data_IF_079439707942
#
_entry.id   IF_079439707942
#
_cell.length_a   1.000
_cell.length_b   1.000
_cell.length_c   1.000
_cell.angle_alpha   90.00
_cell.angle_beta   90.00
_cell.angle_gamma   90.00
#
_symmetry.space_group_name_H-M   'P 1'
#
loop_
_entity.id
_entity.type
_entity.pdbx_description
1 polymer ?
#
# COMPACT_ATOMS: atom_id res chain seq x y z
N UNK A 1 -31.70 29.94 -21.75
CA UNK A 1 -32.27 29.53 -20.62
C UNK A 1 -32.18 27.94 -19.79
N UNK A 2 -32.70 27.23 -20.98
CA UNK A 2 -32.62 25.16 -21.08
C UNK A 2 -31.01 24.94 -21.10
N UNK A 3 -30.46 25.29 -21.81
CA UNK A 3 -28.73 25.41 -21.59
C UNK A 3 -28.12 25.76 -20.38
N UNK A 4 -28.40 26.97 -19.51
CA UNK A 4 -27.88 26.92 -18.49
C UNK A 4 -28.48 26.22 -17.46
N UNK A 5 -29.70 25.93 -17.23
CA UNK A 5 -29.86 24.92 -16.47
C UNK A 5 -29.44 23.55 -16.88
N UNK A 6 -28.83 22.59 -17.85
CA UNK A 6 -28.13 22.04 -17.72
C UNK A 6 -26.56 21.61 -17.43
N UNK A 7 -26.09 22.92 -17.75
CA UNK A 7 -24.71 22.85 -17.10
C UNK A 7 -24.72 23.07 -15.64
N UNK A 8 -25.59 23.30 -15.44
CA UNK A 8 -25.72 23.27 -14.01
C UNK A 8 -26.31 22.14 -12.97
N UNK A 9 -26.87 21.52 -13.53
CA UNK A 9 -27.33 20.33 -13.38
C UNK A 9 -26.38 18.63 -13.18
N UNK A 10 -25.64 19.43 -14.94
CA UNK A 10 -24.20 18.85 -14.55
C UNK A 10 -22.70 19.03 -13.42
N UNK A 11 -23.17 20.00 -13.58
CA UNK A 11 -22.15 20.91 -12.29
C UNK A 11 -22.23 20.32 -10.71
N UNK A 12 -23.99 20.30 -10.64
CA UNK A 12 -24.03 19.47 -9.25
C UNK A 12 -24.02 18.39 -9.01
N UNK A 13 -24.18 17.77 -10.31
CA UNK A 13 -23.82 16.16 -10.33
C UNK A 13 -22.47 15.75 -10.37
N UNK A 14 -21.85 16.43 -10.95
CA UNK A 14 -20.17 16.71 -10.83
C UNK A 14 -19.71 16.40 -9.32
N UNK A 15 -19.82 17.87 -8.39
CA UNK A 15 -20.04 18.43 -7.30
C UNK A 15 -20.05 17.03 -6.15
N UNK A 16 -21.35 16.60 -6.56
CA UNK A 16 -21.82 15.53 -5.83
C UNK A 16 -21.06 13.92 -5.82
N UNK A 17 -20.56 13.30 -7.01
CA UNK A 17 -20.25 12.33 -7.77
C UNK A 17 -18.48 12.64 -6.85
N UNK A 18 -17.82 13.97 -7.12
CA UNK A 18 -16.93 13.77 -6.65
C UNK A 18 -16.53 14.15 -5.09
N UNK A 19 -17.54 14.49 -4.13
CA UNK A 19 -17.93 14.46 -3.26
C UNK A 19 -18.19 12.75 -2.23
N UNK A 20 -18.83 11.83 -3.25
CA UNK A 20 -18.76 10.65 -2.86
C UNK A 20 -17.81 10.05 -3.06
N UNK A 21 -17.04 9.80 -4.31
CA UNK A 21 -15.90 9.39 -4.31
C UNK A 21 -14.85 9.38 -3.33
N UNK A 22 -14.66 10.79 -2.96
CA UNK A 22 -13.80 11.39 -1.76
C UNK A 22 -13.72 10.63 -0.86
N UNK A 23 -15.00 10.38 -0.27
CA UNK A 23 -15.91 9.11 0.87
C UNK A 23 -15.48 8.16 0.57
N UNK A 24 -15.93 7.42 -0.80
CA UNK A 24 -15.60 5.86 -1.06
C UNK A 24 -14.18 5.07 -0.93
N UNK A 25 -13.07 6.32 -1.37
CA UNK A 25 -11.67 5.60 -1.52
C UNK A 25 -11.04 5.55 -0.45
N UNK A 26 -11.20 5.94 1.09
CA UNK A 26 -10.84 5.70 2.30
C UNK A 26 -11.73 4.43 2.69
N UNK A 27 -12.85 4.53 2.82
CA UNK A 27 -13.86 3.55 3.09
C UNK A 27 -13.65 1.58 2.66
N UNK A 28 -13.41 1.90 1.09
CA UNK A 28 -13.14 0.69 0.19
C UNK A 28 -11.34 0.17 0.91
N UNK A 29 -10.58 1.20 0.87
CA UNK A 29 -9.26 0.66 1.62
C UNK A 29 -9.16 -0.06 2.97
N UNK A 30 -10.34 0.85 3.83
CA UNK A 30 -10.70 -0.01 5.44
C UNK A 30 -11.37 -0.98 5.34
N UNK A 31 -12.46 -1.34 4.18
CA UNK A 31 -12.82 -2.67 4.19
C UNK A 31 -11.96 -3.81 3.71
N UNK A 32 -11.17 -3.32 2.88
CA UNK A 32 -9.80 -4.46 2.02
C UNK A 32 -9.10 -5.15 3.16
N UNK A 33 -8.85 -3.62 3.86
CA UNK A 33 -7.89 -4.30 5.34
C UNK A 33 -8.64 -4.87 6.23
N UNK A 34 -9.69 -5.03 6.69
CA UNK A 34 -10.72 -5.67 7.31
C UNK A 34 -10.96 -6.81 6.82
N UNK A 35 -11.45 -7.04 5.64
CA UNK A 35 -11.44 -8.31 5.32
C UNK A 35 -9.68 -9.20 5.73
N UNK A 36 -8.81 -8.63 4.95
CA UNK A 36 -7.44 -9.35 5.37
C UNK A 36 -6.87 -9.41 6.57
N UNK A 37 -7.25 -8.70 7.67
CA UNK A 37 -7.47 -9.05 8.78
C UNK A 37 -8.14 -10.30 10.02
N UNK A 38 -9.36 -10.35 8.95
CA UNK A 38 -10.78 -11.39 9.20
C UNK A 38 -10.03 -12.68 8.65
N UNK A 39 -9.28 -12.91 7.33
CA UNK A 39 -8.81 -13.74 6.50
C UNK A 39 -7.25 -14.38 7.84
N UNK A 40 -6.13 -13.50 8.09
CA UNK A 40 -5.25 -13.59 8.69
C UNK A 40 -5.13 -14.42 9.96
N UNK A 41 -6.26 -13.14 10.34
CA UNK A 41 -7.00 -14.05 11.93
C UNK A 41 -7.94 -15.53 11.98
N UNK A 42 -8.04 -15.85 10.62
CA UNK A 42 -9.04 -17.07 10.76
C UNK A 42 -8.85 -18.07 11.98
N UNK A 43 -8.03 -18.61 12.23
CA UNK A 43 -7.36 -19.73 12.96
C UNK A 43 -8.15 -19.21 14.32
N UNK A 44 -7.60 -17.91 14.44
CA UNK A 44 -7.60 -16.97 16.01
C UNK A 44 -9.02 -16.96 16.04
N UNK A 45 -10.40 -16.67 15.21
CA UNK A 45 -11.57 -16.71 14.98
C UNK A 45 -12.29 -18.62 15.31
N UNK A 46 -12.03 -18.88 14.50
CA UNK A 46 -12.10 -20.39 15.03
C UNK A 46 -11.82 -20.94 16.14
N UNK A 47 -10.89 -20.65 17.12
CA UNK A 47 -10.33 -21.08 17.96
C UNK A 47 -11.58 -20.86 19.13
N UNK A 48 -11.70 -19.41 18.64
CA UNK A 48 -12.68 -18.72 20.03
C UNK A 48 -13.86 -18.97 19.68
N UNK A 49 -14.94 -19.76 18.78
CA UNK A 49 -16.22 -19.65 18.07
C UNK A 49 -16.48 -18.10 17.94
N UNK A 50 -15.64 -17.58 17.71
CA UNK A 50 -15.72 -16.27 17.10
C UNK A 50 -16.55 -15.48 15.74
N UNK A 51 -17.06 -16.00 15.06
CA UNK A 51 -17.40 -16.33 13.70
C UNK A 51 -18.49 -15.53 13.52
N UNK A 52 -19.67 -15.21 14.85
CA UNK A 52 -20.75 -13.93 14.73
C UNK A 52 -20.11 -12.69 14.81
N UNK A 53 -19.28 -12.65 15.68
CA UNK A 53 -18.65 -11.44 15.36
C UNK A 53 -17.93 -10.85 14.90
N UNK A 54 -17.08 -11.58 13.99
CA UNK A 54 -16.14 -11.54 12.47
C UNK A 54 -17.17 -11.18 11.71
N UNK A 55 -18.41 -11.42 11.25
CA UNK A 55 -19.40 -11.62 10.18
C UNK A 55 -20.04 -10.19 10.92
N UNK A 56 -20.32 -9.73 11.97
CA UNK A 56 -21.13 -8.42 12.96
C UNK A 56 -20.24 -7.33 11.75
N UNK A 57 -18.54 -7.39 12.35
CA UNK A 57 -17.82 -6.64 11.93
C UNK A 57 -17.37 -6.26 10.06
N UNK A 58 -17.48 -7.12 9.68
CA UNK A 58 -17.87 -7.60 8.04
C UNK A 58 -18.81 -6.83 7.30
N UNK A 59 -20.13 -7.29 8.08
CA UNK A 59 -21.51 -6.86 7.77
C UNK A 59 -21.63 -4.91 7.48
N UNK A 60 -21.06 -4.48 8.68
CA UNK A 60 -21.40 -3.12 9.01
C UNK A 60 -20.79 -2.49 8.66
N UNK A 61 -18.98 -2.91 8.13
CA UNK A 61 -18.26 -1.92 6.90
C UNK A 61 -18.59 -2.14 5.73
N UNK A 62 -19.26 -4.25 5.27
CA UNK A 62 -19.69 -4.29 3.94
C UNK A 62 -21.05 -2.92 3.29
N UNK A 63 -21.96 -2.53 4.86
CA UNK A 63 -22.76 -1.66 4.36
C UNK A 63 -22.61 -0.28 3.58
N UNK A 64 -21.33 -0.05 4.51
CA UNK A 64 -21.11 1.32 4.36
C UNK A 64 -20.37 1.44 3.00
N UNK A 65 -20.04 0.34 2.63
CA UNK A 65 -19.80 0.22 0.69
C UNK A 65 -20.62 0.22 -0.24
N UNK A 66 -21.85 -0.55 0.33
CA UNK A 66 -22.87 -0.07 -0.47
C UNK A 66 -23.74 1.00 -0.87
N UNK A 67 -23.79 1.28 0.37
CA UNK A 67 -24.52 3.19 -0.11
C UNK A 67 -23.68 3.75 -0.59
N UNK A 68 -22.42 3.88 -1.03
CA UNK A 68 -22.01 4.55 -2.18
C UNK A 68 -22.13 4.31 -3.44
N UNK A 69 -21.92 2.52 -3.63
CA UNK A 69 -22.30 2.31 -4.69
C UNK A 69 -23.64 2.32 -5.35
N UNK A 70 -24.80 2.42 -4.99
CA UNK A 70 -25.70 2.98 -5.09
C UNK A 70 -26.50 4.13 -5.85
N UNK A 71 -25.04 5.26 -4.90
CA UNK A 71 -25.32 6.61 -5.36
C UNK A 71 -24.49 6.89 -6.71
N UNK A 72 -23.16 5.78 -7.10
CA UNK A 72 -22.58 6.42 -8.31
C UNK A 72 -23.54 5.29 -9.47
N UNK A 73 -24.06 4.43 -9.37
CA UNK A 73 -24.98 4.13 -10.19
C UNK A 73 -26.11 5.16 -10.29
N UNK A 74 -26.51 5.50 -9.38
CA UNK A 74 -28.29 6.50 -9.75
C UNK A 74 -27.57 7.92 -10.41
N UNK A 75 -26.62 8.62 -10.05
CA UNK A 75 -26.33 9.79 -10.58
C UNK A 75 -26.38 9.86 -11.86
N UNK A 76 -25.73 8.96 -12.65
CA UNK A 76 -25.11 9.19 -14.17
C UNK A 76 -26.55 8.41 -15.11
N UNK A 77 -27.94 7.85 -14.38
CA UNK A 77 -29.14 8.15 -15.20
C UNK A 77 -29.79 8.96 -14.82
N UNK A 78 -29.79 9.52 -13.80
CA UNK A 78 -30.51 11.09 -13.40
C UNK A 78 -30.16 12.07 -14.63
N UNK A 79 -29.16 12.20 -14.71
CA UNK A 79 -28.45 13.20 -15.80
C UNK A 79 -28.57 12.77 -17.43
N UNK A 80 -28.85 11.82 -17.81
CA UNK A 80 -29.17 10.79 -18.86
C UNK A 80 -30.45 11.18 -18.65
N UNK A 81 -31.32 10.89 -18.24
CA UNK A 81 -33.08 11.37 -17.96
C UNK A 81 -33.62 12.77 -18.27
N UNK A 82 -32.38 13.63 -17.76
CA UNK A 82 -32.64 14.89 -17.90
C UNK A 82 -31.78 15.48 -18.92
N UNK A 83 -31.07 14.79 -19.76
CA UNK A 83 -30.93 15.03 -21.28
C UNK A 83 -31.68 14.33 -21.88
N UNK A 84 -32.36 13.54 -21.79
CA UNK A 84 -33.76 13.44 -22.94
C UNK A 84 -34.36 14.37 -22.71
N UNK A 85 -34.98 15.14 -21.61
CA UNK A 85 -36.43 15.75 -21.17
C UNK A 85 -36.24 17.00 -21.78
N UNK A 86 -34.53 17.45 -22.31
CA UNK A 86 -34.32 18.57 -22.83
C UNK A 86 -34.11 18.59 -23.88
N UNK A 87 -33.81 17.22 -24.72
CA UNK A 87 -34.10 17.51 -26.13
C UNK A 87 -35.26 17.57 -27.01
N UNK A 88 -36.49 16.71 -25.85
CA UNK A 88 -38.00 16.60 -26.25
C UNK A 88 -38.44 18.16 -25.72
N UNK A 89 -37.98 18.79 -24.92
CA UNK A 89 -38.39 20.46 -24.83
C UNK A 89 -38.11 21.05 -25.87
N UNK A 90 -36.54 20.79 -26.02
CA UNK A 90 -36.05 21.90 -27.35
C UNK A 90 -37.33 21.26 -28.79
N UNK A 91 -37.41 20.32 -28.82
CA UNK A 91 -38.00 19.70 -29.78
C UNK A 91 -40.12 20.62 -29.60
N UNK A 92 -40.41 20.84 -28.81
CA UNK A 92 -41.69 21.38 -28.43
C UNK A 92 -41.63 22.65 -28.35
N UNK A 93 -40.43 23.51 -28.28
CA UNK A 93 -40.58 24.26 -28.20
C UNK A 93 -40.19 25.25 -29.27
N UNK A 94 -39.37 24.71 -30.58
CA UNK A 94 -38.68 25.50 -32.31
C UNK A 94 -39.78 25.21 -33.00
N UNK A 95 -41.26 24.40 -33.09
CA UNK A 95 -42.37 24.97 -33.85
C UNK A 95 -42.29 26.16 -33.54
N UNK A 96 -42.74 26.89 -32.46
CA UNK A 96 -43.20 28.30 -32.22
C UNK A 96 -42.15 29.57 -33.16
N UNK A 97 -40.95 29.30 -33.83
CA UNK A 97 -39.88 30.21 -34.35
C UNK A 97 -39.69 30.00 -35.89
N UNK A 98 -39.70 30.68 -37.02
CA UNK A 98 -39.60 30.57 -38.59
C UNK A 98 -38.72 30.10 -38.85
N UNK A 99 -37.97 29.03 -38.15
CA UNK A 99 -36.66 28.68 -38.82
C UNK A 99 -36.75 27.60 -39.94
N UNK A 100 -36.08 27.68 -40.63
CA UNK A 100 -35.85 26.51 -41.94
C UNK A 100 -35.39 25.09 -41.59
N UNK A 101 -35.89 24.17 -41.94
CA UNK A 101 -36.03 22.86 -41.45
C UNK A 101 -33.98 22.85 -41.28
N UNK A 102 -33.41 23.28 -42.41
CA UNK A 102 -31.60 23.06 -42.20
C UNK A 102 -31.22 23.56 -40.95
N UNK A 103 -30.93 24.83 -41.07
CA UNK A 103 -31.08 25.72 -39.70
C UNK A 103 -31.50 24.95 -38.36
N UNK A 104 -32.71 24.40 -38.37
CA UNK A 104 -32.76 23.61 -37.35
C UNK A 104 -32.18 22.15 -36.66
N UNK A 105 -31.85 21.62 -38.15
CA UNK A 105 -30.62 20.38 -38.16
C UNK A 105 -29.54 20.97 -37.63
N UNK A 106 -28.68 22.27 -38.16
CA UNK A 106 -27.61 22.63 -38.03
C UNK A 106 -27.29 22.89 -36.08
N UNK A 107 -28.46 23.50 -35.78
CA UNK A 107 -28.52 24.02 -34.75
C UNK A 107 -28.66 22.88 -33.55
N UNK A 108 -29.60 21.81 -33.81
CA UNK A 108 -29.69 20.47 -33.45
C UNK A 108 -28.30 19.67 -33.00
N UNK A 109 -27.75 19.87 -33.77
CA UNK A 109 -26.53 19.18 -34.13
C UNK A 109 -25.44 19.33 -33.48
N UNK A 110 -25.46 21.06 -33.62
CA UNK A 110 -24.81 21.60 -32.24
C UNK A 110 -24.66 21.60 -30.86
N UNK A 111 -25.81 21.41 -30.63
CA UNK A 111 -26.60 21.58 -29.36
C UNK A 111 -26.07 20.03 -28.41
N UNK A 112 -26.21 18.81 -29.17
CA UNK A 112 -26.05 17.45 -29.03
C UNK A 112 -24.75 17.71 -28.97
N UNK A 113 -23.69 17.92 -29.57
CA UNK A 113 -22.09 18.42 -29.57
C UNK A 113 -21.63 18.98 -28.38
N UNK A 114 -22.25 19.79 -28.19
CA UNK A 114 -22.21 20.59 -27.19
C UNK A 114 -22.15 19.51 -26.19
N UNK A 115 -23.42 18.86 -25.50
CA UNK A 115 -23.72 18.22 -24.26
C UNK A 115 -23.23 17.13 -24.08
N UNK A 116 -22.82 16.65 -25.42
CA UNK A 116 -21.57 15.33 -25.36
C UNK A 116 -20.30 15.94 -24.54
N UNK A 117 -19.65 17.30 -25.05
CA UNK A 117 -18.47 17.64 -24.73
C UNK A 117 -18.68 17.86 -23.27
N UNK A 118 -19.70 18.81 -22.94
CA UNK A 118 -20.13 18.82 -21.40
C UNK A 118 -19.66 17.44 -20.45
N UNK A 119 -20.80 16.38 -21.00
CA UNK A 119 -20.92 14.78 -20.30
C UNK A 119 -19.85 14.32 -19.88
N UNK A 120 -18.80 14.60 -21.49
CA UNK A 120 -17.58 14.04 -20.98
C UNK A 120 -16.83 14.41 -20.16
N UNK A 121 -16.39 16.26 -20.15
CA UNK A 121 -15.65 16.75 -19.06
C UNK A 121 -16.06 16.16 -17.45
N UNK A 122 -17.35 16.33 -17.30
CA UNK A 122 -18.20 15.46 -16.14
C UNK A 122 -17.37 14.20 -15.77
N UNK A 123 -17.85 13.41 -16.73
CA UNK A 123 -16.65 12.31 -16.37
C UNK A 123 -15.56 11.59 -16.36
N UNK A 124 -14.64 12.39 -16.92
CA UNK A 124 -12.92 12.65 -17.07
C UNK A 124 -12.86 13.60 -15.75
N UNK A 125 -13.60 14.98 -15.63
CA UNK A 125 -13.60 15.13 -13.92
C UNK A 125 -13.18 14.02 -12.20
N UNK A 126 -14.37 13.37 -13.38
CA UNK A 126 -14.54 12.51 -11.92
C UNK A 126 -13.72 11.49 -11.83
N UNK A 127 -12.55 11.04 -12.94
CA UNK A 127 -11.37 10.37 -12.91
C UNK A 127 -10.26 10.75 -11.97
N UNK A 128 -9.59 12.40 -12.30
CA UNK A 128 -9.25 13.32 -11.20
C UNK A 128 -9.54 13.40 -10.16
N UNK A 129 -10.61 13.08 -9.94
CA UNK A 129 -10.66 12.67 -8.15
C UNK A 129 -10.27 11.45 -7.27
N UNK A 130 -9.80 10.62 -8.00
CA UNK A 130 -8.90 9.45 -7.86
C UNK A 130 -7.49 9.75 -6.97
N UNK A 131 -6.93 10.52 -8.14
CA UNK A 131 -5.42 10.82 -8.04
C UNK A 131 -5.37 11.20 -6.72
N UNK A 132 -5.85 12.25 -6.28
CA UNK A 132 -5.45 13.23 -5.11
C UNK A 132 -5.05 12.21 -4.01
N UNK A 133 -6.33 11.79 -3.74
CA UNK A 133 -6.08 10.32 -2.13
C UNK A 133 -5.12 9.28 -2.84
N UNK A 134 -5.07 8.65 -3.99
CA UNK A 134 -4.19 7.50 -4.11
C UNK A 134 -2.90 8.44 -4.35
N UNK A 135 -2.19 9.49 -4.92
CA UNK A 135 -1.02 10.35 -4.23
C UNK A 135 -0.73 10.55 -2.79
N UNK A 136 -1.65 10.69 -2.31
CA UNK A 136 -1.56 10.76 -0.14
C UNK A 136 -1.26 9.12 0.48
N UNK A 137 -2.21 8.05 -0.79
CA UNK A 137 -1.62 6.99 -0.16
C UNK A 137 -0.04 6.62 -0.34
N UNK A 138 0.50 6.99 -1.64
CA UNK A 138 1.27 6.59 -2.34
C UNK A 138 2.75 7.85 -1.44
N UNK A 139 2.43 8.36 -1.39
CA UNK A 139 3.59 9.37 -0.61
C UNK A 139 4.12 9.23 0.57
N UNK A 140 3.68 8.61 1.54
CA UNK A 140 4.74 8.22 2.74
C UNK A 140 5.64 6.87 2.08
N UNK A 141 5.50 6.18 0.90
CA UNK A 141 6.26 5.34 0.24
C UNK A 141 7.47 5.74 -0.25
N UNK A 142 6.97 6.89 -1.11
CA UNK A 142 7.77 7.99 -2.21
C UNK A 142 8.49 8.94 -1.10
N UNK A 143 8.52 9.34 0.35
CA UNK A 143 8.75 9.82 0.60
C UNK A 143 9.76 9.13 2.08
N UNK A 144 9.48 7.77 2.10
CA UNK A 144 10.34 7.00 2.72
C UNK A 144 12.09 7.26 2.50
N UNK A 145 12.51 7.22 3.23
CA UNK A 145 14.30 7.16 3.46
C UNK A 145 14.44 5.84 2.57
N UNK A 146 15.01 5.56 2.11
CA UNK A 146 15.79 3.74 1.72
C UNK A 146 16.77 3.46 2.88
N UNK A 147 16.28 2.58 3.18
CA UNK A 147 17.49 2.08 4.93
C UNK A 147 19.16 1.84 3.98
N UNK A 148 19.66 2.05 2.59
CA UNK A 148 21.01 2.32 2.38
C UNK A 148 21.27 3.54 1.81
N UNK A 149 22.50 3.88 2.49
CA UNK A 149 23.04 5.20 2.23
C UNK A 149 24.06 4.83 1.20
N UNK A 150 24.00 5.01 -0.39
CA UNK A 150 24.69 4.51 -1.28
C UNK A 150 26.83 4.90 -1.07
N UNK A 151 26.87 5.63 0.15
CA UNK A 151 27.81 5.87 0.54
C UNK A 151 28.75 4.89 1.70
N UNK A 152 27.70 3.68 2.25
CA UNK A 152 28.19 2.69 3.22
C UNK A 152 29.00 1.97 2.83
N UNK A 153 30.05 1.81 3.50
CA UNK A 153 31.12 0.36 3.50
C UNK A 153 30.34 -1.23 3.15
N UNK A 154 30.81 -1.22 1.76
CA UNK A 154 30.52 -2.73 1.61
C UNK A 154 30.92 -3.67 2.58
N UNK A 155 30.13 -4.90 2.89
CA UNK A 155 31.03 -6.17 3.89
C UNK A 155 31.29 -7.39 2.87
N UNK A 156 32.24 -7.63 2.82
CA UNK A 156 32.47 -9.08 1.88
C UNK A 156 32.48 -10.28 2.52
N UNK A 157 32.84 -10.18 3.43
CA UNK A 157 33.29 -11.20 4.55
C UNK A 157 33.67 -11.13 5.74
N UNK A 158 32.71 -11.64 7.03
CA UNK A 158 33.10 -11.86 8.18
C UNK A 158 33.77 -13.32 8.99
N UNK A 159 34.60 -12.81 9.89
CA UNK A 159 34.91 -13.73 10.57
C UNK A 159 34.43 -14.51 11.75
N UNK A 160 33.28 -13.37 12.44
CA UNK A 160 32.33 -14.52 13.20
C UNK A 160 32.31 -13.72 14.63
N UNK A 161 33.27 -12.80 14.77
CA UNK A 161 33.40 -12.06 16.23
C UNK A 161 31.97 -11.05 16.08
N UNK A 162 31.13 -11.26 17.51
CA UNK A 162 30.29 -10.28 17.82
C UNK A 162 30.72 -9.39 18.80
N UNK A 163 30.49 -8.31 18.78
CA UNK A 163 31.20 -7.39 19.93
C UNK A 163 30.15 -6.06 20.42
N UNK A 164 29.41 -6.07 21.64
CA UNK A 164 28.30 -5.37 21.85
C UNK A 164 28.43 -4.68 23.22
N UNK A 165 29.33 -3.24 22.69
CA UNK A 165 29.20 -2.33 24.06
C UNK A 165 28.38 -1.27 24.19
N UNK A 166 27.69 -1.26 25.59
CA UNK A 166 27.20 -0.35 25.94
C UNK A 166 25.76 -0.30 25.61
N UNK A 167 25.13 -1.13 24.98
CA UNK A 167 23.78 -1.14 24.00
C UNK A 167 22.56 -0.62 25.17
N UNK A 168 21.80 0.30 24.47
CA UNK A 168 20.56 1.00 25.23
C UNK A 168 19.39 0.81 24.03
N UNK A 169 18.45 0.55 24.48
CA UNK A 169 17.37 0.56 23.74
C UNK A 169 15.92 0.68 23.99
N UNK A 170 14.86 1.09 23.81
CA UNK A 170 13.61 1.16 24.28
C UNK A 170 12.48 1.51 22.92
N UNK A 171 11.63 1.10 22.26
CA UNK A 171 11.02 1.44 21.26
C UNK A 171 10.30 3.02 21.03
N UNK A 172 9.26 3.30 21.99
CA UNK A 172 8.68 4.76 22.41
C UNK A 172 9.78 5.21 22.90
N UNK A 173 10.26 6.47 23.26
CA UNK A 173 10.83 7.88 24.00
C UNK A 173 10.47 7.79 25.38
N UNK A 174 8.96 7.55 25.63
CA UNK A 174 8.45 6.89 27.13
C UNK A 174 8.44 6.13 27.86
N UNK A 175 9.19 5.04 27.13
CA UNK A 175 8.97 3.68 27.52
C UNK A 175 10.38 3.32 28.61
N UNK A 176 9.93 2.43 29.73
CA UNK A 176 11.22 2.26 29.62
C UNK A 176 12.15 1.44 29.21
N UNK A 177 13.89 1.26 29.16
CA UNK A 177 14.68 0.16 28.63
C UNK A 177 14.64 -1.17 28.31
N UNK A 178 14.12 -1.31 27.24
CA UNK A 178 14.17 -3.24 27.28
C UNK A 178 15.64 -3.52 27.09
N UNK A 179 16.68 -2.92 26.77
CA UNK A 179 17.76 -3.39 26.69
C UNK A 179 19.07 -2.17 27.59
N UNK A 180 19.34 -2.31 28.58
CA UNK A 180 19.85 -1.45 29.09
C UNK A 180 20.93 -1.84 29.81
N UNK A 181 22.38 -0.76 29.13
CA UNK A 181 23.69 -0.77 29.17
C UNK A 181 24.29 -2.27 28.76
N UNK A 182 23.85 -2.75 27.91
CA UNK A 182 23.72 -4.68 27.48
C UNK A 182 25.61 -4.27 26.84
N UNK A 183 26.58 -5.25 27.55
CA UNK A 183 27.71 -5.70 27.35
C UNK A 183 27.62 -6.98 26.73
N UNK A 184 28.27 -7.65 25.58
CA UNK A 184 28.54 -9.16 25.32
C UNK A 184 29.45 -9.37 23.97
N UNK A 185 30.36 -10.27 24.33
CA UNK A 185 31.30 -10.61 23.78
C UNK A 185 31.37 -12.05 22.99
N UNK A 186 31.30 -12.48 21.80
CA UNK A 186 30.95 -13.69 21.23
C UNK A 186 32.23 -13.82 19.97
N UNK A 187 32.74 -15.63 20.40
CA UNK A 187 34.04 -15.37 19.50
C UNK A 187 33.72 -16.31 18.26
N UNK A 188 34.78 -16.01 17.47
CA UNK A 188 34.62 -16.89 16.30
C UNK A 188 34.05 -18.44 16.48
N UNK A 189 33.27 -19.27 15.99
CA UNK A 189 33.29 -20.56 16.53
C UNK A 189 32.54 -20.86 17.87
N UNK A 190 31.95 -19.79 18.72
CA UNK A 190 31.05 -19.96 20.07
C UNK A 190 29.89 -20.18 19.62
N UNK A 191 29.27 -21.31 20.60
CA UNK A 191 27.53 -21.55 20.20
C UNK A 191 27.08 -20.90 21.57
N UNK A 192 26.53 -19.58 21.12
CA UNK A 192 25.65 -18.88 22.84
C UNK A 192 24.01 -19.14 22.63
N UNK A 193 23.67 -19.22 24.41
CA UNK A 193 22.20 -19.30 24.27
C UNK A 193 22.11 -18.23 24.77
N UNK A 194 20.75 -17.44 24.42
CA UNK A 194 20.41 -16.15 24.62
C UNK A 194 18.56 -16.84 26.02
N UNK A 195 19.00 -16.85 27.50
CA UNK A 195 17.67 -17.37 27.81
C UNK A 195 17.40 -16.47 28.53
N UNK A 196 15.96 -16.26 28.99
CA UNK A 196 15.12 -15.43 29.56
C UNK A 196 13.51 -15.48 29.54
N UNK A 197 12.64 -15.29 30.41
CA UNK A 197 11.15 -15.12 29.89
C UNK A 197 10.72 -14.14 28.62
N UNK A 198 9.48 -14.17 28.42
CA UNK A 198 8.32 -14.18 27.17
C UNK A 198 9.02 -12.11 27.45
N UNK A 199 9.67 -11.32 26.34
CA UNK A 199 9.12 -10.28 26.55
C UNK A 199 10.10 -9.50 26.96
N UNK A 200 11.22 -10.51 27.70
CA UNK A 200 12.33 -9.80 28.64
C UNK A 200 13.79 -8.99 27.35
N UNK A 201 13.19 -9.08 26.22
CA UNK A 201 14.33 -8.00 24.50
C UNK A 201 14.88 -9.36 23.82
N UNK A 202 14.76 -10.63 24.26
CA UNK A 202 15.23 -11.40 22.99
C UNK A 202 15.26 -10.90 21.50
N UNK A 203 14.44 -10.88 21.10
CA UNK A 203 14.05 -11.02 19.81
C UNK A 203 14.30 -9.22 19.14
N UNK A 204 14.42 -8.45 20.36
CA UNK A 204 14.88 -6.86 19.97
C UNK A 204 16.48 -7.00 20.39
N UNK A 205 17.01 -7.54 20.97
CA UNK A 205 18.64 -7.72 20.86
C UNK A 205 18.43 -8.52 19.89
N UNK A 206 18.33 -9.59 18.84
CA UNK A 206 18.18 -9.95 17.87
C UNK A 206 18.35 -8.57 16.47
N UNK A 207 16.97 -8.24 16.35
CA UNK A 207 17.06 -7.26 15.73
C UNK A 207 17.65 -6.12 15.55
N UNK A 208 17.71 -5.88 16.87
CA UNK A 208 19.50 -4.45 16.84
C UNK A 208 21.06 -5.23 16.24
N UNK A 209 21.02 -6.72 15.92
CA UNK A 209 22.12 -6.95 15.89
C UNK A 209 21.85 -7.08 14.26
N UNK A 210 20.82 -7.57 13.70
CA UNK A 210 20.55 -7.22 12.19
C UNK A 210 20.54 -6.41 11.92
N UNK A 211 20.40 -5.03 12.62
CA UNK A 211 20.13 -3.79 12.18
C UNK A 211 19.02 -3.12 11.70
N UNK A 212 17.90 -3.72 12.32
CA UNK A 212 16.58 -3.66 12.08
C UNK A 212 16.37 -2.36 12.72
N UNK A 213 16.96 -2.15 13.79
CA UNK A 213 16.46 -0.87 15.12
C UNK A 213 17.73 -0.52 15.15
N UNK A 214 17.39 1.20 15.21
CA UNK A 214 19.07 1.75 15.44
C UNK A 214 18.94 2.49 17.37
N UNK A 215 19.82 1.60 18.06
CA UNK A 215 20.07 2.20 19.74
C UNK A 215 19.91 3.42 19.63
N UNK A 216 19.24 3.60 20.88
CA UNK A 216 19.81 5.22 21.57
C UNK A 216 21.18 5.35 21.77
N UNK A 217 22.15 4.31 22.36
CA UNK A 217 23.62 4.32 22.23
C UNK A 217 24.09 3.09 22.17
N UNK A 218 25.62 3.25 22.74
CA UNK A 218 25.84 2.00 22.61
C UNK A 218 26.29 0.97 20.60
N UNK A 219 26.98 0.40 20.53
CA UNK A 219 27.02 -0.33 19.27
C UNK A 219 27.14 -1.69 18.90
N UNK A 220 26.96 -2.44 17.94
CA UNK A 220 27.22 -3.65 17.75
C UNK A 220 28.10 -3.69 16.51
N UNK A 221 29.30 -4.71 17.01
CA UNK A 221 30.23 -5.08 15.85
C UNK A 221 30.09 -5.81 15.68
N UNK A 222 30.69 -6.44 14.13
CA UNK A 222 30.92 -7.85 13.60
C UNK A 222 32.10 -7.30 13.13
N UNK A 223 33.10 -8.42 13.94
CA UNK A 223 34.44 -7.95 13.48
C UNK A 223 35.10 -6.45 13.62
N UNK A 224 35.48 -5.99 12.83
CA UNK A 224 35.96 -4.61 12.62
C UNK A 224 34.92 -3.65 12.32
N UNK A 225 33.45 -4.33 11.98
CA UNK A 225 32.65 -3.56 10.78
C UNK A 225 31.43 -3.48 12.13
N UNK A 226 30.87 -1.65 12.41
CA UNK A 226 29.76 -1.43 12.94
C UNK A 226 28.53 -1.76 12.38
N UNK A 227 27.44 -2.29 12.77
CA UNK A 227 26.57 -2.74 12.11
C UNK A 227 25.24 -1.07 11.53
N UNK A 228 25.94 -0.31 12.45
CA UNK A 228 24.97 0.89 11.78
C UNK A 228 25.66 1.82 10.67
N UNK A 229 26.98 1.83 10.59
CA UNK A 229 27.67 2.20 9.35
C UNK A 229 27.89 1.79 8.76
N UNK A 230 27.63 0.47 7.76
CA UNK A 230 28.09 -0.55 6.97
C UNK A 230 26.91 -0.39 6.19
N UNK A 231 26.72 -0.57 4.94
CA UNK A 231 25.91 -1.16 4.43
C UNK A 231 25.02 -2.47 4.78
N UNK A 232 23.86 -2.34 5.27
CA UNK A 232 23.23 -3.23 5.59
C UNK A 232 23.02 -4.78 4.76
N UNK A 233 22.58 -4.90 3.83
CA UNK A 233 21.97 -5.28 2.12
C UNK A 233 23.51 -6.27 2.74
N UNK A 234 24.53 -5.98 1.83
CA UNK A 234 25.99 -7.06 2.20
C UNK A 234 26.44 -7.04 3.77
N UNK A 235 26.24 -6.74 4.82
CA UNK A 235 26.25 -7.23 6.48
C UNK A 235 25.54 -8.44 6.44
N UNK A 236 23.74 -8.43 6.16
CA UNK A 236 23.29 -9.09 5.92
C UNK A 236 22.84 -10.76 5.32
N UNK A 237 23.75 -10.22 3.91
CA UNK A 237 24.21 -11.44 3.14
C UNK A 237 25.34 -12.14 3.73
N UNK A 238 25.90 -11.75 5.00
CA UNK A 238 27.02 -12.68 5.14
C UNK A 238 26.59 -13.20 6.32
N UNK A 239 25.23 -12.95 7.12
CA UNK A 239 24.73 -13.41 8.43
C UNK A 239 22.97 -14.35 7.91
N UNK A 240 23.34 -16.08 8.62
CA UNK A 240 22.06 -16.49 8.78
C UNK A 240 21.52 -16.44 9.80
N UNK A 241 20.11 -16.17 9.44
CA UNK A 241 19.29 -15.44 10.43
C UNK A 241 18.30 -15.97 10.40
N UNK A 242 17.67 -16.39 11.04
CA UNK A 242 16.32 -17.52 11.18
C UNK A 242 15.12 -16.75 12.19
N UNK A 243 13.90 -15.61 11.32
CA UNK A 243 13.16 -15.35 12.69
C UNK A 243 12.28 -15.77 12.43
N UNK A 244 11.98 -15.82 13.85
CA UNK A 244 10.14 -15.76 14.08
C UNK A 244 9.16 -15.48 13.34
N UNK A 245 8.14 -15.95 12.81
CA UNK A 245 7.00 -15.77 11.96
C UNK A 245 7.13 -15.56 10.52
N UNK A 246 8.59 -15.55 10.10
CA UNK A 246 8.97 -15.99 8.45
C UNK A 246 8.12 -16.60 7.70
N UNK A 247 7.60 -15.63 6.74
CA UNK A 247 6.76 -16.24 5.72
C UNK A 247 7.34 -16.79 4.28
N UNK A 248 7.56 -17.94 3.49
CA UNK A 248 8.14 -18.07 2.30
C UNK A 248 7.21 -17.58 1.15
N UNK A 249 8.35 -17.26 0.36
CA UNK A 249 7.73 -16.36 -0.87
C UNK A 249 7.27 -17.56 -1.78
N UNK A 250 6.13 -17.37 -2.55
CA UNK A 250 5.54 -18.21 -3.58
C UNK A 250 6.36 -18.60 -4.81
N UNK A 251 6.67 -19.70 -4.24
CA UNK A 251 7.70 -20.46 -5.27
C UNK A 251 8.03 -21.65 -5.05
N UNK A 252 9.23 -22.07 -5.52
CA UNK A 252 9.37 -23.38 -4.89
C UNK A 252 10.78 -23.28 -3.58
N UNK A 253 11.11 -24.50 -3.09
CA UNK A 253 11.82 -24.29 -1.85
C UNK A 253 13.35 -23.90 -2.54
N UNK A 254 13.47 -24.45 -3.82
CA UNK A 254 14.93 -23.62 -3.81
C UNK A 254 15.37 -22.22 -4.16
N UNK A 255 14.14 -21.71 -5.39
CA UNK A 255 13.51 -20.08 -4.92
C UNK A 255 13.74 -19.50 -3.82
N UNK A 256 13.40 -20.54 -2.53
CA UNK A 256 13.51 -19.70 -1.19
C UNK A 256 14.88 -19.72 -0.28
N UNK A 257 15.45 -20.47 -0.51
CA UNK A 257 16.87 -20.74 0.06
C UNK A 257 18.41 -20.00 -1.01
N UNK A 258 17.95 -19.91 -1.98
CA UNK A 258 18.86 -19.36 -3.30
C UNK A 258 19.05 -17.87 -3.24
N UNK A 259 20.25 -17.35 -2.76
CA UNK A 259 20.41 -15.66 -3.50
C UNK A 259 20.72 -15.38 -4.83
N UNK A 260 20.08 -14.53 -5.44
CA UNK A 260 19.67 -14.51 -6.89
C UNK A 260 21.34 -14.19 -7.52
N UNK A 261 22.11 -14.26 -6.38
CA UNK A 261 23.53 -14.15 -7.49
C UNK A 261 24.12 -15.65 -7.79
N UNK A 262 23.82 -16.42 -6.31
CA UNK A 262 23.95 -18.33 -6.72
C UNK A 262 23.63 -18.81 -7.76
N UNK A 263 21.69 -18.19 -8.12
CA UNK A 263 20.87 -18.50 -8.83
C UNK A 263 21.84 -18.11 -11.04
N UNK A 264 22.33 -17.17 -10.99
CA UNK A 264 23.29 -16.53 -12.17
C UNK A 264 24.51 -17.80 -12.01
N UNK A 265 25.28 -17.93 -11.13
CA UNK A 265 26.44 -18.70 -11.31
C UNK A 265 25.83 -20.35 -11.28
N UNK A 266 25.07 -20.64 -10.59
CA UNK A 266 24.50 -22.32 -10.77
C UNK A 266 24.19 -22.54 -12.14
N UNK A 267 23.12 -21.21 -12.37
CA UNK A 267 22.65 -21.59 -13.90
C UNK A 267 23.83 -21.34 -15.26
N UNK A 268 24.65 -20.66 -14.70
CA UNK A 268 26.16 -20.86 -16.05
C UNK A 268 26.71 -22.32 -15.79
N UNK A 269 26.86 -22.30 -14.38
CA UNK A 269 27.43 -24.15 -14.05
C UNK A 269 26.56 -24.93 -15.09
N UNK A 270 25.20 -25.45 -14.46
CA UNK A 270 24.95 -26.01 -15.12
C UNK A 270 24.66 -25.70 -17.20
N UNK A 271 24.94 -24.50 -17.35
CA UNK A 271 24.86 -24.61 -19.04
C UNK A 271 25.96 -25.34 -19.79
N UNK A 272 27.03 -24.67 -18.84
CA UNK A 272 28.64 -25.51 -18.96
C UNK A 272 28.46 -26.89 -18.63
N UNK A 273 27.84 -27.39 -17.88
CA UNK A 273 27.98 -29.13 -17.98
C UNK A 273 27.32 -29.92 -19.09
N UNK A 274 26.59 -29.03 -19.66
CA UNK A 274 25.23 -29.55 -20.93
C UNK A 274 26.05 -29.58 -22.00
N UNK A 275 27.02 -29.04 -22.22
CA UNK A 275 28.03 -28.98 -23.32
C UNK A 275 28.74 -29.86 -23.47
N UNK A 276 28.91 -31.02 -22.96
CA UNK A 276 29.18 -32.26 -22.84
C UNK A 276 28.64 -33.15 -22.80
#
# INVERSE_FOLDING_TARGET
MLMGLDVLCVYLGFKQGYNIKMRRIPGTSHFNGVMYNLIDGIRKIKTNGAEARAFRIWASEYKNTEIVKYWDAVLPELSGTFTLCSIFAMVILIPSTDMSVSDFAAFFTAFCGLKLAISQMGLYSSEFAYILPTLEKIRPILEAEPEEEQSSKIVRELLGNINITNLRFRYPSNMPYIIDALKLSIRHGEYVAIVGHSGCGKTTLLRLMLGFEIPESGTVFYDQYNVFSVNKSSLRQCLGACLQGGKLFNGTILDNVEDQENEKKYKNELKSKRKI
#
